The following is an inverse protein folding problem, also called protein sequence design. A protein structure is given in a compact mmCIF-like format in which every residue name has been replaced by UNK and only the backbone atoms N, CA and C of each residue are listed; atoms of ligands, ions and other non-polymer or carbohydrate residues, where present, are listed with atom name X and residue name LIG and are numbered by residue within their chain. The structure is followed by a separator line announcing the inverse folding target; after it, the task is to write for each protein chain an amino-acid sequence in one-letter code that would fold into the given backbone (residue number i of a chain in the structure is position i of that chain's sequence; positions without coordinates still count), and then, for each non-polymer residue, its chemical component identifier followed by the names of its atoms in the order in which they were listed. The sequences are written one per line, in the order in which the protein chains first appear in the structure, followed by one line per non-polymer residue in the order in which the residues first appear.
data_IF_392051203621
#
_entry.id   IF_392051203621
#
_cell.length_a   1.000
_cell.length_b   1.000
_cell.length_c   1.000
_cell.angle_alpha   90.00
_cell.angle_beta   90.00
_cell.angle_gamma   90.00
#
_symmetry.space_group_name_H-M   'P 1'
#
loop_
_entity.id
_entity.type
_entity.pdbx_description
1 polymer ?
#
# COMPACT_ATOMS: atom_id res chain seq x y z
N UNK A 1 -8.31 -11.87 -12.52
CA UNK A 1 -8.10 -11.08 -12.09
C UNK A 1 -8.09 -11.91 -10.69
N UNK A 2 -8.89 -12.86 -10.40
CA UNK A 2 -8.75 -13.76 -8.99
C UNK A 2 -7.79 -14.47 -8.87
N UNK A 3 -6.48 -14.99 -10.04
CA UNK A 3 -5.39 -15.30 -9.73
C UNK A 3 -4.43 -14.17 -9.12
N UNK A 4 -4.45 -12.90 -9.80
CA UNK A 4 -3.26 -12.07 -9.20
C UNK A 4 -3.25 -11.48 -7.84
N UNK A 5 -4.32 -11.77 -7.24
CA UNK A 5 -4.22 -11.37 -5.98
C UNK A 5 -3.50 -12.43 -5.21
N UNK A 6 -3.70 -13.59 -5.11
CA UNK A 6 -3.66 -14.72 -3.60
C UNK A 6 -1.85 -14.93 -3.58
N UNK A 7 -0.69 -14.42 -4.86
CA UNK A 7 0.12 -14.96 -4.57
C UNK A 7 1.54 -14.07 -4.31
N UNK A 8 1.19 -12.39 -4.68
CA UNK A 8 2.07 -11.52 -4.87
C UNK A 8 1.52 -10.32 -4.03
N UNK A 9 0.50 -10.39 -3.03
CA UNK A 9 -0.32 -8.70 -3.16
C UNK A 9 -0.76 -8.73 -1.45
N UNK A 10 -0.83 -9.66 -0.84
CA UNK A 10 -1.36 -9.92 0.81
C UNK A 10 -0.18 -10.53 1.17
N UNK A 11 1.03 -9.44 1.80
CA UNK A 11 1.67 -10.02 3.11
C UNK A 11 1.38 -9.53 3.98
N UNK A 12 0.76 -10.19 4.64
CA UNK A 12 0.28 -10.04 6.35
C UNK A 12 1.67 -10.24 6.99
N UNK A 13 2.22 -8.73 8.12
CA UNK A 13 3.00 -8.37 8.90
C UNK A 13 2.86 -9.24 10.11
N UNK A 14 3.77 -9.36 11.05
CA UNK A 14 3.75 -10.04 12.06
C UNK A 14 4.28 -8.82 13.01
N UNK A 15 2.93 -8.89 13.52
CA UNK A 15 3.14 -7.07 14.96
C UNK A 15 2.96 -7.68 16.10
N UNK A 16 3.01 -6.41 17.25
CA UNK A 16 2.46 -6.45 18.36
C UNK A 16 2.40 -4.92 18.72
N UNK A 17 1.70 -4.97 19.79
CA UNK A 17 0.89 -3.51 20.34
C UNK A 17 -0.35 -3.44 18.89
N UNK A 18 -0.91 -4.30 18.47
CA UNK A 18 -1.82 -4.36 17.75
C UNK A 18 -2.81 -5.50 18.05
N UNK A 19 -4.53 -5.41 17.58
CA UNK A 19 -5.31 -5.88 18.41
C UNK A 19 -4.85 -7.63 17.95
N UNK A 20 -4.17 -7.59 17.06
CA UNK A 20 -4.06 -8.86 16.54
C UNK A 20 -2.61 -9.80 16.21
N UNK A 21 -2.38 -10.42 15.91
CA UNK A 21 -0.99 -10.64 15.70
C UNK A 21 -0.19 -10.84 14.37
N UNK A 22 -1.29 -10.47 13.44
CA UNK A 22 -1.00 -10.03 12.23
C UNK A 22 -2.01 -9.28 11.55
N UNK A 23 -1.19 -8.03 10.63
CA UNK A 23 -1.94 -7.14 10.32
C UNK A 23 -1.91 -7.60 9.12
N UNK A 24 -3.00 -7.38 8.03
CA UNK A 24 -3.42 -7.48 6.67
C UNK A 24 -3.31 -5.99 6.52
N UNK A 25 -3.22 -5.64 5.27
CA UNK A 25 -2.97 -5.11 4.25
C UNK A 25 -4.36 -3.57 4.25
N UNK A 26 -5.36 -4.49 4.11
CA UNK A 26 -7.09 -4.29 4.37
C UNK A 26 -6.49 -3.53 3.00
N UNK A 27 -6.82 -4.27 1.48
CA UNK A 27 -6.88 -3.49 0.12
C UNK A 27 -8.25 -3.06 0.34
N UNK A 28 -8.41 -1.53 -0.23
CA UNK A 28 -9.96 -0.56 -0.23
C UNK A 28 -10.25 -0.41 -1.14
N UNK A 29 -9.40 -0.08 -2.07
CA UNK A 29 -9.38 0.15 -3.60
C UNK A 29 -8.35 -0.37 -4.54
N UNK A 30 -8.93 -0.42 -6.19
CA UNK A 30 -7.74 -0.73 -6.69
C UNK A 30 -8.44 -0.10 -8.16
N UNK A 31 -7.27 0.53 -8.99
CA UNK A 31 -7.29 1.48 -9.87
C UNK A 31 -6.46 1.05 -11.44
N UNK A 32 -6.96 0.80 -12.08
CA UNK A 32 -5.99 0.50 -13.52
C UNK A 32 -6.16 1.87 -14.55
N UNK A 33 -4.88 2.28 -15.13
CA UNK A 33 -4.61 3.63 -15.93
C UNK A 33 -5.47 3.12 -17.42
N UNK A 34 -5.58 4.46 -17.60
CA UNK A 34 -6.57 4.35 -18.93
C UNK A 34 -5.51 3.92 -20.19
N UNK A 35 -4.56 3.36 -20.26
CA UNK A 35 -3.29 2.80 -21.00
C UNK A 35 -3.52 1.11 -20.91
N UNK A 36 -3.60 0.60 -19.56
CA UNK A 36 -3.27 -0.67 -19.12
C UNK A 36 -1.74 -1.00 -18.87
N UNK A 37 -1.07 -0.22 -18.12
CA UNK A 37 -0.31 -0.30 -18.49
C UNK A 37 0.35 -0.01 -16.54
N UNK A 38 -0.42 0.54 -16.04
CA UNK A 38 -0.79 0.31 -14.38
C UNK A 38 -1.80 0.07 -13.51
N UNK A 39 -1.23 -0.76 -12.63
CA UNK A 39 -2.49 -1.17 -11.57
C UNK A 39 -1.82 -0.36 -10.20
N UNK A 40 -2.80 0.21 -9.43
CA UNK A 40 -2.57 1.18 -8.13
C UNK A 40 -3.49 0.00 -7.29
N UNK A 41 -3.03 -0.17 -6.34
CA UNK A 41 -3.47 -0.95 -4.81
C UNK A 41 -3.63 0.25 -3.63
N UNK A 42 -4.93 -0.03 -3.09
CA UNK A 42 -4.76 1.11 -1.98
C UNK A 42 -4.68 0.13 -0.67
N UNK A 43 -3.52 0.22 0.09
CA UNK A 43 -3.49 -0.64 1.27
C UNK A 43 -3.71 0.20 2.52
N UNK A 44 -5.22 -0.17 3.11
CA UNK A 44 -5.33 0.90 4.61
C UNK A 44 -4.63 0.79 5.87
N UNK A 45 -4.75 -0.10 6.14
CA UNK A 45 -3.59 -0.53 7.33
C UNK A 45 -2.02 -0.59 7.41
N UNK A 46 -1.82 -1.13 6.09
CA UNK A 46 -0.17 -0.88 5.92
C UNK A 46 -0.25 0.67 5.38
N UNK A 47 -0.80 1.55 5.13
CA UNK A 47 -0.49 2.67 5.16
C UNK A 47 -0.28 3.33 3.41
N UNK A 48 -0.28 2.35 2.04
CA UNK A 48 0.56 2.31 1.50
C UNK A 48 -0.44 2.47 0.04
N UNK A 49 0.06 2.88 -1.09
CA UNK A 49 -0.05 2.92 -2.18
C UNK A 49 0.67 2.13 -3.00
N UNK A 50 0.31 1.11 -3.58
CA UNK A 50 1.42 0.62 -4.80
C UNK A 50 0.68 0.94 -6.15
N UNK A 51 1.95 0.95 -6.99
CA UNK A 51 2.24 0.66 -8.46
C UNK A 51 2.79 -0.49 -8.93
N UNK A 52 1.46 -1.17 -9.85
CA UNK A 52 2.63 -2.05 -10.29
C UNK A 52 2.49 -2.07 -12.05
N UNK A 53 3.48 -2.03 -12.63
CA UNK A 53 3.14 -2.40 -14.16
C UNK A 53 3.05 -3.91 -14.51
N UNK A 54 2.16 -3.53 -15.17
CA UNK A 54 1.08 -4.82 -15.70
C UNK A 54 1.34 -5.09 -17.93
N UNK A 55 2.00 -4.31 -17.94
CA UNK A 55 2.46 -4.57 -19.34
C UNK A 55 2.48 -5.58 -20.16
N UNK A 56 3.20 -6.47 -18.88
CA UNK A 56 3.45 -7.89 -19.09
C UNK A 56 2.74 -8.68 -17.81
N UNK A 57 1.43 -8.63 -18.60
CA UNK A 57 0.32 -9.78 -17.45
C UNK A 57 1.05 -11.12 -17.15
N UNK A 58 1.70 -11.10 -17.82
CA UNK A 58 2.58 -13.06 -17.04
C UNK A 58 3.47 -12.47 -16.06
N UNK A 59 4.33 -11.17 -16.25
CA UNK A 59 5.35 -10.77 -15.47
C UNK A 59 4.59 -9.35 -14.83
N UNK A 60 4.06 -9.24 -13.56
CA UNK A 60 3.83 -8.02 -12.90
C UNK A 60 4.96 -7.86 -11.84
N UNK A 61 5.26 -6.79 -11.81
CA UNK A 61 6.24 -5.80 -11.38
C UNK A 61 5.82 -4.40 -10.20
N UNK A 62 6.41 -4.61 -9.08
CA UNK A 62 6.17 -3.29 -8.38
C UNK A 62 7.16 -2.26 -8.89
N UNK A 63 6.17 -1.20 -9.70
CA UNK A 63 6.52 -0.04 -10.36
C UNK A 63 7.19 0.90 -9.65
N UNK A 64 6.11 1.28 -8.19
CA UNK A 64 6.41 2.33 -7.34
C UNK A 64 5.87 2.26 -6.12
N UNK A 65 5.71 2.77 -4.91
CA UNK A 65 4.87 2.00 -3.69
C UNK A 65 5.66 3.89 -2.50
N UNK A 66 4.24 4.33 -2.11
CA UNK A 66 4.06 5.86 -1.15
C UNK A 66 3.41 5.06 0.00
N UNK A 67 3.71 5.72 1.24
CA UNK A 67 3.29 5.86 2.32
C UNK A 67 2.68 7.01 2.69
N UNK A 68 1.59 6.62 3.30
CA UNK A 68 0.53 8.12 3.66
C UNK A 68 -0.65 6.53 4.79
N UNK A 69 0.49 7.88 5.61
CA UNK A 69 -0.49 7.02 7.46
C UNK A 69 -0.57 5.91 7.67
N UNK A 70 -1.41 5.01 7.63
CA UNK A 70 -1.37 3.16 8.12
C UNK A 70 -0.89 3.32 9.74
N UNK A 71 -0.78 2.07 9.94
CA UNK A 71 -0.64 1.99 11.11
C UNK A 71 0.63 1.29 11.46
N UNK A 72 1.06 1.32 9.85
CA UNK A 72 2.79 0.63 9.91
C UNK A 72 3.75 2.03 9.46
N UNK A 73 3.61 2.80 10.65
CA UNK A 73 4.97 3.48 10.94
C UNK A 73 5.62 4.01 12.35
N UNK A 74 7.21 4.59 11.67
CA UNK A 74 7.63 4.32 13.40
C UNK A 74 7.13 5.79 14.80
N UNK A 75 5.88 6.40 14.62
CA UNK A 75 5.38 6.96 15.36
C UNK A 75 4.14 5.80 16.04
N UNK A 76 3.47 5.04 15.21
CA UNK A 76 2.46 4.24 15.56
C UNK A 76 2.10 3.61 16.77
N UNK A 77 3.55 3.54 17.43
CA UNK A 77 3.41 2.04 18.30
C UNK A 77 3.70 1.14 18.16
N UNK A 78 3.67 0.53 17.10
CA UNK A 78 3.24 -0.83 16.53
C UNK A 78 4.48 -1.18 16.29
N UNK A 79 5.07 -2.54 17.08
CA UNK A 79 5.99 -3.13 16.76
C UNK A 79 6.14 -4.22 15.55
N UNK A 80 6.79 -3.88 14.82
CA UNK A 80 7.03 -5.05 13.34
C UNK A 80 8.06 -6.36 14.01
N UNK A 81 7.01 -7.52 14.22
CA UNK A 81 8.01 -8.72 14.63
C UNK A 81 8.71 -9.54 13.13
N UNK A 82 7.74 -9.12 11.95
CA UNK A 82 8.35 -10.05 10.88
C UNK A 82 7.40 -8.69 9.54
N UNK A 83 8.17 -8.18 8.69
CA UNK A 83 7.92 -8.08 7.33
C UNK A 83 8.65 -8.30 6.44
N UNK A 84 8.31 -9.03 5.17
CA UNK A 84 9.06 -9.13 4.18
C UNK A 84 9.44 -8.28 2.82
N UNK A 85 9.18 -7.25 2.90
CA UNK A 85 8.69 -6.34 1.96
C UNK A 85 9.57 -5.10 2.78
N UNK A 86 10.34 -4.75 4.11
CA UNK A 86 10.28 -3.74 4.49
C UNK A 86 11.15 -4.20 5.56
N UNK A 87 12.70 -3.89 5.59
CA UNK A 87 13.53 -3.37 6.95
C UNK A 87 13.10 -3.07 7.93
N UNK A 88 12.47 -1.77 7.75
CA UNK A 88 11.93 -1.34 9.07
C UNK A 88 10.89 -0.56 8.59
N UNK A 89 10.05 0.09 9.67
CA UNK A 89 8.93 0.67 9.71
C UNK A 89 9.26 2.20 9.00
N UNK A 90 8.52 2.69 8.01
CA UNK A 90 8.41 4.46 7.46
C UNK A 90 8.12 5.09 8.33
N UNK A 91 9.23 6.49 7.93
CA UNK A 91 8.85 7.21 8.75
C UNK A 91 6.84 7.88 8.49
N UNK A 92 6.38 8.11 9.55
CA UNK A 92 5.14 9.02 9.18
C UNK A 92 4.84 10.67 8.81
N UNK A 93 3.41 10.02 7.97
CA UNK A 93 3.64 11.00 6.69
C UNK A 93 3.21 12.44 7.15
N UNK A 94 3.65 13.39 6.85
CA UNK A 94 3.12 14.92 7.75
C UNK A 94 3.32 15.35 6.42
N UNK A 95 1.78 16.26 6.44
CA UNK A 95 2.00 17.41 4.94
C UNK A 95 1.41 18.45 6.18
N UNK A 96 2.17 19.74 4.96
CA UNK A 96 2.60 21.27 6.13
C UNK A 96 2.10 21.18 7.46
N UNK A 97 3.30 20.50 8.06
CA UNK A 97 3.03 20.36 9.69
C UNK A 97 2.50 19.64 10.33
N UNK A 98 1.17 18.97 9.45
CA UNK A 98 0.13 17.76 10.18
C UNK A 98 0.47 16.87 9.61
N UNK A 99 0.31 15.79 10.71
CA UNK A 99 0.41 14.20 10.48
C UNK A 99 -0.68 14.09 10.13
N UNK A 100 -1.08 12.68 8.64
CA UNK A 100 -1.94 12.19 7.97
C UNK A 100 -2.28 11.05 9.32
N UNK A 101 -3.31 11.17 9.64
CA UNK A 101 -4.09 10.15 10.02
C UNK A 101 -5.32 8.93 9.18
N UNK A 102 -4.73 7.93 9.53
CA UNK A 102 -5.82 6.78 9.02
C UNK A 102 -5.32 5.77 7.82
N UNK A 103 -5.85 5.45 6.34
CA UNK A 103 -5.16 5.37 5.71
C UNK A 103 -5.43 5.49 3.98
N UNK A 104 -4.30 5.31 3.12
CA UNK A 104 -5.19 5.39 1.64
C UNK A 104 -6.62 4.79 1.30
N UNK A 105 -7.60 5.18 0.95
CA UNK A 105 -8.94 4.90 0.52
C UNK A 105 -9.34 4.51 -1.04
N UNK A 106 -10.24 5.35 -1.25
CA UNK A 106 -10.48 5.58 -2.86
C UNK A 106 -9.39 6.59 -3.76
N UNK A 107 -9.04 6.19 -4.54
CA UNK A 107 -8.20 6.30 -5.61
C UNK A 107 -8.90 6.98 -6.68
N UNK A 108 -8.20 7.79 -7.05
CA UNK A 108 -8.64 8.13 -8.73
C UNK A 108 -7.28 8.76 -9.18
N UNK A 109 -7.26 8.27 -10.74
CA UNK A 109 -6.24 8.13 -11.58
C UNK A 109 -6.94 9.74 -12.54
N UNK A 110 -5.96 10.80 -12.84
CA UNK A 110 -6.32 11.48 -13.95
C UNK A 110 -6.35 10.15 -15.17
N UNK A 111 -6.93 10.95 -16.14
CA UNK A 111 -7.11 10.50 -17.46
C UNK A 111 -5.76 10.61 -18.55
N UNK A 112 -4.58 11.39 -17.98
CA UNK A 112 -3.27 11.33 -18.93
C UNK A 112 -2.10 10.41 -17.68
N UNK A 113 -2.96 9.62 -16.70
CA UNK A 113 -2.20 8.87 -15.84
C UNK A 113 -0.96 9.60 -15.13
N UNK A 114 -0.98 10.93 -15.23
CA UNK A 114 -0.09 11.42 -13.97
C UNK A 114 -0.29 12.14 -12.56
N UNK A 115 -1.58 11.97 -11.94
CA UNK A 115 -2.23 12.53 -11.01
C UNK A 115 -2.80 11.41 -10.25
N UNK A 116 -2.59 11.11 -9.20
CA UNK A 116 -3.28 9.90 -8.43
C UNK A 116 -3.99 11.08 -6.97
N UNK A 117 -5.31 10.54 -7.47
CA UNK A 117 -5.94 11.41 -6.03
C UNK A 117 -6.60 10.75 -5.07
#
# INVERSE_FOLDING_TARGET
MYLLINDAYECEKKVEGWILPEMPSLITDILISMDDRFLYISNWLHGDIRQYDISDPENIRLAGQIFVGGSIHDESGINILRDEELEKPPPACYVKGKRIEGGPQMLQLSLDGRRLY
#
